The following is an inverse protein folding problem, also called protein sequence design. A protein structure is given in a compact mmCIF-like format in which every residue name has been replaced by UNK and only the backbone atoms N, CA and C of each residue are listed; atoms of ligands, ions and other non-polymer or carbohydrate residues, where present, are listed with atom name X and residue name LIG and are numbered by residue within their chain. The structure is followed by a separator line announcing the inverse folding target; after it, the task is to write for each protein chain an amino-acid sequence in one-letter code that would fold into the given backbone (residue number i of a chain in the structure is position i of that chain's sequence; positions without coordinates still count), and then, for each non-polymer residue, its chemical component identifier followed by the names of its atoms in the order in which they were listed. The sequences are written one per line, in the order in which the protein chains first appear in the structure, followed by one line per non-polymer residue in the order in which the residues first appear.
data_IF_113276169750
#
_entry.id   IF_113276169750
#
_cell.length_a   1.000
_cell.length_b   1.000
_cell.length_c   1.000
_cell.angle_alpha   90.00
_cell.angle_beta   90.00
_cell.angle_gamma   90.00
#
_symmetry.space_group_name_H-M   'P 1'
#
loop_
_entity.id
_entity.type
_entity.pdbx_description
1 polymer ?
#
# COMPACT_ATOMS: atom_id res chain seq x y z
N UNK A 1 22.73 26.35 14.94
CA UNK A 1 22.70 27.08 13.15
C UNK A 1 20.86 27.11 13.11
N UNK A 2 20.35 28.04 12.08
CA UNK A 2 19.13 27.69 12.05
C UNK A 2 18.45 26.66 11.10
N UNK A 3 17.70 26.07 11.05
CA UNK A 3 17.13 24.89 10.64
C UNK A 3 16.60 25.63 9.02
N UNK A 4 16.86 24.86 8.24
CA UNK A 4 16.43 25.05 6.50
C UNK A 4 14.31 25.31 6.84
N UNK A 5 14.30 26.26 6.39
CA UNK A 5 12.46 26.95 6.25
C UNK A 5 11.73 26.59 5.19
N UNK A 6 11.02 25.62 5.03
CA UNK A 6 10.07 25.24 3.69
C UNK A 6 8.45 25.59 3.61
N UNK A 7 8.08 25.66 2.68
CA UNK A 7 6.61 25.94 2.67
C UNK A 7 5.90 24.37 3.01
N UNK A 8 4.41 24.52 3.69
CA UNK A 8 3.84 23.35 3.53
C UNK A 8 3.87 22.47 2.24
N UNK A 9 3.31 23.25 1.05
CA UNK A 9 3.89 23.03 -0.31
C UNK A 9 4.49 22.04 -0.85
N UNK A 10 5.76 22.64 -0.51
CA UNK A 10 7.40 22.21 -0.68
C UNK A 10 7.28 20.81 0.27
N UNK A 11 6.86 20.66 1.54
CA UNK A 11 6.63 19.56 2.14
C UNK A 11 6.28 18.73 1.73
N UNK A 12 5.17 18.86 1.52
CA UNK A 12 3.79 17.86 0.66
C UNK A 12 4.30 17.61 -0.89
N UNK A 13 5.42 18.33 -1.23
CA UNK A 13 5.53 17.43 -2.73
C UNK A 13 7.21 16.90 -2.55
N UNK A 14 7.86 17.71 -1.22
CA UNK A 14 9.11 16.04 -1.02
C UNK A 14 8.45 15.02 -0.09
N UNK A 15 7.51 14.60 0.05
CA UNK A 15 6.39 13.44 0.41
C UNK A 15 6.12 12.93 -0.53
N UNK A 16 5.11 13.43 -1.67
CA UNK A 16 5.07 12.89 -2.53
C UNK A 16 6.06 12.19 -3.75
N UNK A 17 7.09 12.96 -3.72
CA UNK A 17 8.29 13.35 -4.66
C UNK A 17 8.83 11.29 -4.10
N UNK A 18 8.89 11.09 -2.69
CA UNK A 18 9.45 9.92 -2.61
C UNK A 18 8.48 8.68 -2.84
N UNK A 19 7.35 9.03 -2.78
CA UNK A 19 5.97 8.50 -3.08
C UNK A 19 6.15 7.84 -4.70
N UNK A 20 6.99 8.49 -5.36
CA UNK A 20 6.66 8.84 -6.71
C UNK A 20 5.87 9.34 -7.76
N UNK A 21 5.00 10.28 -7.02
CA UNK A 21 4.14 11.36 -7.18
C UNK A 21 4.41 12.09 -7.18
N UNK A 22 5.72 12.70 -7.75
CA UNK A 22 6.15 13.98 -8.81
C UNK A 22 5.73 14.60 -9.71
N UNK A 23 6.01 13.66 -10.90
CA UNK A 23 5.15 13.47 -12.17
C UNK A 23 4.66 12.78 -12.77
N UNK A 24 3.81 12.67 -13.07
CA UNK A 24 3.22 11.35 -14.45
C UNK A 24 4.03 10.67 -14.89
N UNK A 25 4.27 9.83 -15.16
CA UNK A 25 5.05 8.86 -16.01
C UNK A 25 4.40 9.02 -17.51
N UNK A 26 5.92 9.86 -18.34
CA UNK A 26 5.37 10.38 -19.45
C UNK A 26 5.73 9.43 -20.75
N UNK A 27 6.53 7.62 -20.66
CA UNK A 27 6.47 7.20 -21.36
C UNK A 27 5.36 5.68 -21.07
N UNK A 28 4.93 5.00 -22.08
CA UNK A 28 4.36 3.71 -22.12
C UNK A 28 5.31 2.86 -20.43
N UNK A 29 3.80 2.56 -19.28
CA UNK A 29 5.30 1.71 -18.06
C UNK A 29 5.52 0.12 -18.96
N UNK A 30 5.99 -0.55 -18.21
CA UNK A 30 6.97 -1.84 -18.53
C UNK A 30 6.27 -2.81 -17.17
N UNK A 31 6.94 -3.70 -17.39
CA UNK A 31 6.60 -4.84 -16.15
C UNK A 31 7.75 -4.54 -14.75
N UNK A 32 9.24 -3.56 -15.13
CA UNK A 32 10.04 -3.61 -14.38
C UNK A 32 9.50 -2.33 -13.71
N UNK A 33 8.24 -1.03 -13.82
CA UNK A 33 8.15 0.04 -13.31
C UNK A 33 6.96 -0.43 -12.02
N UNK A 34 6.55 -1.53 -12.28
CA UNK A 34 5.56 -2.53 -10.96
C UNK A 34 6.51 -2.86 -9.76
N UNK A 35 7.75 -3.39 -10.03
CA UNK A 35 8.72 -4.00 -8.82
C UNK A 35 9.39 -2.25 -8.65
N UNK A 36 9.75 -1.54 -9.29
CA UNK A 36 10.52 -0.35 -9.02
C UNK A 36 9.41 0.48 -8.00
N UNK A 37 8.38 0.68 -8.91
CA UNK A 37 7.26 1.40 -7.63
C UNK A 37 7.16 0.97 -6.16
N UNK A 38 6.94 -0.62 -6.16
CA UNK A 38 7.10 -0.99 -5.09
C UNK A 38 8.46 -1.33 -3.70
N UNK A 39 9.33 -1.27 -4.54
CA UNK A 39 10.96 -1.02 -3.98
C UNK A 39 10.73 0.37 -3.62
N UNK A 40 10.30 1.92 -4.29
CA UNK A 40 10.25 3.28 -3.73
C UNK A 40 9.77 3.04 -2.59
N UNK A 41 8.29 2.27 -2.87
CA UNK A 41 7.16 2.50 -1.91
C UNK A 41 7.60 1.69 -0.42
N UNK A 42 8.37 0.95 -0.43
CA UNK A 42 8.64 -0.45 0.26
C UNK A 42 7.72 -1.28 0.47
N UNK A 43 6.06 -0.78 0.98
CA UNK A 43 4.98 -1.77 1.27
C UNK A 43 3.88 -1.29 0.53
N UNK A 44 3.43 -2.12 -0.64
CA UNK A 44 2.30 -1.98 -1.18
C UNK A 44 1.05 -3.19 -0.86
N UNK A 45 0.08 -2.45 0.41
CA UNK A 45 -0.80 -3.49 0.92
C UNK A 45 -1.79 -3.94 0.11
N UNK A 46 -2.50 -5.34 0.04
CA UNK A 46 -3.16 -5.92 0.21
C UNK A 46 -4.50 -5.71 0.72
N UNK A 47 -5.44 -5.34 -0.01
CA UNK A 47 -7.02 -5.51 0.20
C UNK A 47 -8.01 -6.23 -0.44
N UNK A 48 -8.81 -6.48 -0.17
CA UNK A 48 -9.96 -7.39 -1.12
C UNK A 48 -11.00 -6.76 -1.60
N UNK A 49 -11.12 -5.56 -1.42
CA UNK A 49 -12.60 -4.89 -1.56
C UNK A 49 -12.21 -4.71 -2.90
N UNK A 50 -13.19 -4.46 -3.83
CA UNK A 50 -12.88 -4.70 -5.65
C UNK A 50 -14.28 -3.89 -6.33
N UNK A 51 -14.81 -3.21 -5.37
CA UNK A 51 -15.96 -1.92 -6.02
C UNK A 51 -15.75 -1.20 -7.04
N UNK A 52 -14.16 -0.75 -7.58
CA UNK A 52 -13.71 -0.19 -8.49
C UNK A 52 -12.83 -0.93 -8.92
N UNK A 53 -11.56 -1.13 -8.34
CA UNK A 53 -10.65 -1.93 -7.92
C UNK A 53 -9.74 -2.35 -6.93
N UNK A 54 -9.14 -3.59 -6.98
CA UNK A 54 -8.67 -3.99 -5.55
C UNK A 54 -7.51 -2.79 -4.86
N UNK A 55 -7.47 -2.76 -3.92
CA UNK A 55 -6.19 -1.44 -3.18
C UNK A 55 -4.41 -1.84 -4.33
N UNK A 56 -4.16 -2.48 -4.13
CA UNK A 56 -2.30 -2.97 -4.78
C UNK A 56 -2.38 -2.66 -5.86
N UNK A 57 -3.68 -2.65 -6.88
CA UNK A 57 -3.31 -2.50 -8.36
C UNK A 57 -3.73 -1.09 -8.55
N UNK A 58 -4.83 0.06 -7.79
CA UNK A 58 -5.10 1.02 -7.78
C UNK A 58 -4.08 1.81 -7.23
N UNK A 59 -3.18 2.02 -6.05
CA UNK A 59 -1.90 2.32 -5.86
C UNK A 59 -0.98 2.01 -6.53
N UNK A 60 -0.74 1.10 -7.26
CA UNK A 60 0.16 0.90 -8.66
C UNK A 60 -0.65 2.00 -9.77
N UNK A 61 -1.76 2.10 -10.16
CA UNK A 61 -2.14 2.98 -11.38
C UNK A 61 -1.99 4.55 -11.03
N UNK A 62 -1.66 5.06 -9.93
CA UNK A 62 -1.62 6.50 -9.58
C UNK A 62 -0.19 6.98 -9.69
N UNK A 63 0.54 5.61 -9.70
CA UNK A 63 2.00 6.32 -9.78
C UNK A 63 2.37 5.55 -11.61
N UNK A 64 1.53 4.83 -12.34
CA UNK A 64 1.97 4.32 -13.00
C UNK A 64 1.26 4.43 -14.56
N UNK A 65 -0.37 5.14 -14.43
CA UNK A 65 -1.47 5.10 -14.67
C UNK A 65 -1.78 4.19 -15.88
N UNK A 66 -1.82 3.52 -17.13
CA UNK A 66 -2.76 2.30 -18.00
C UNK A 66 -1.50 1.50 -18.06
N UNK A 67 -1.50 0.43 -16.49
CA UNK A 67 -0.35 -0.45 -17.21
C UNK A 67 -1.12 -1.65 -16.77
N UNK A 68 -0.61 -3.14 -17.07
CA UNK A 68 -1.37 -4.29 -17.25
C UNK A 68 -1.24 -4.71 -15.69
N UNK A 69 -2.25 -4.90 -14.92
CA UNK A 69 -2.43 -5.37 -13.56
C UNK A 69 -1.54 -7.27 -13.48
N UNK A 70 -1.53 -7.78 -14.86
CA UNK A 70 -0.88 -9.03 -14.76
C UNK A 70 0.24 -8.97 -14.05
N UNK A 71 1.22 -7.81 -14.50
CA UNK A 71 2.41 -7.70 -14.09
C UNK A 71 2.63 -7.81 -12.73
N UNK A 72 2.22 -7.66 -11.65
CA UNK A 72 2.28 -7.51 -10.12
C UNK A 72 2.10 -8.72 -9.90
N UNK A 73 0.98 -10.13 -10.56
CA UNK A 73 0.88 -11.36 -10.27
C UNK A 73 1.95 -11.97 -10.60
N UNK A 74 2.88 -11.69 -11.97
CA UNK A 74 4.21 -11.99 -12.58
C UNK A 74 5.56 -11.82 -11.85
N UNK A 75 5.45 -10.47 -11.48
CA UNK A 75 6.54 -9.96 -9.86
C UNK A 75 6.58 -11.19 -8.67
N UNK A 76 5.02 -11.25 -8.54
CA UNK A 76 5.27 -12.20 -7.18
C UNK A 76 5.58 -14.09 -7.54
N UNK A 77 5.08 -14.30 -9.16
CA UNK A 77 5.32 -15.48 -9.44
C UNK A 77 6.63 -15.51 -9.60
N UNK A 78 7.93 -14.66 -9.80
CA UNK A 78 9.10 -14.50 -10.43
C UNK A 78 9.84 -14.72 -9.18
N UNK A 79 9.26 -14.25 -8.40
CA UNK A 79 9.70 -14.26 -6.81
C UNK A 79 10.40 -12.91 -6.66
N UNK A 80 10.28 -11.85 -7.38
CA UNK A 80 10.98 -10.45 -7.66
C UNK A 80 10.44 -9.69 -5.87
N UNK A 81 8.85 -9.55 -5.74
CA UNK A 81 8.19 -9.70 -4.71
C UNK A 81 8.42 -10.64 -3.63
N UNK A 82 7.32 -10.55 -2.40
CA UNK A 82 6.59 -11.52 -1.58
C UNK A 82 5.56 -10.86 -0.83
N UNK A 83 5.03 -11.91 -0.12
CA UNK A 83 3.47 -11.55 0.59
C UNK A 83 4.16 -11.57 1.89
N UNK A 84 3.89 -10.66 2.74
CA UNK A 84 4.26 -11.40 3.88
C UNK A 84 3.04 -9.63 5.05
N UNK A 85 3.36 -10.19 6.60
CA UNK A 85 2.84 -9.01 7.46
C UNK A 85 3.47 -7.75 7.89
N UNK A 86 3.80 -6.78 6.97
CA UNK A 86 4.56 -5.53 7.34
C UNK A 86 3.52 -4.15 8.08
N UNK A 87 2.93 -3.56 7.57
CA UNK A 87 1.77 -2.97 7.66
C UNK A 87 0.80 -2.87 7.64
N UNK A 88 0.08 -4.10 6.94
CA UNK A 88 -0.56 -5.07 7.14
C UNK A 88 -0.78 -6.12 6.01
N UNK A 89 -1.32 -6.77 5.47
CA UNK A 89 -0.73 -7.75 4.80
C UNK A 89 -0.13 -7.53 3.43
N UNK A 90 0.74 -7.37 2.71
CA UNK A 90 1.63 -6.33 1.64
C UNK A 90 2.00 -7.66 0.98
N UNK A 91 2.29 -6.77 -0.34
CA UNK A 91 3.65 -7.15 -1.45
C UNK A 91 4.65 -6.62 -0.81
N UNK A 92 5.99 -7.07 -0.60
CA UNK A 92 7.02 -6.20 -0.14
C UNK A 92 8.46 -6.38 -1.25
N UNK A 93 9.03 -5.73 -1.12
CA UNK A 93 10.57 -6.33 -2.21
C UNK A 93 11.01 -7.31 -1.66
N UNK A 94 11.88 -8.32 -2.47
CA UNK A 94 12.48 -9.63 -2.18
C UNK A 94 13.69 -9.50 -1.42
N UNK A 95 14.07 -8.17 -1.17
CA UNK A 95 14.91 -7.66 -0.58
C UNK A 95 15.42 -7.76 1.07
N UNK A 96 13.79 -7.53 1.60
CA UNK A 96 13.54 -6.92 2.42
C UNK A 96 12.63 -8.36 3.70
N UNK A 97 12.95 -9.50 2.91
CA UNK A 97 12.38 -10.77 3.31
C UNK A 97 13.45 -10.59 4.94
N UNK A 98 14.69 -10.55 4.88
CA UNK A 98 15.41 -10.66 6.56
C UNK A 98 15.23 -9.47 7.28
N UNK A 99 14.13 -8.47 7.14
CA UNK A 99 13.68 -7.68 8.25
C UNK A 99 12.89 -8.20 8.39
N UNK A 100 11.92 -8.85 7.82
CA UNK A 100 10.75 -9.49 8.23
C UNK A 100 10.81 -10.59 9.01
N UNK A 101 12.09 -11.79 8.90
CA UNK A 101 12.22 -12.48 8.67
C UNK A 101 11.85 -13.18 11.00
N UNK A 102 12.45 -12.17 11.44
CA UNK A 102 12.72 -12.61 13.06
C UNK A 102 11.30 -12.43 13.31
N UNK A 103 9.87 -12.04 12.61
CA UNK A 103 8.15 -12.20 12.87
C UNK A 103 8.07 -13.44 12.80
N UNK A 104 8.84 -14.30 11.51
CA UNK A 104 8.54 -15.39 11.27
C UNK A 104 9.09 -16.78 11.95
N UNK A 105 10.43 -16.57 12.60
CA UNK A 105 11.28 -17.34 13.43
C UNK A 105 10.57 -17.20 14.62
N UNK A 106 10.09 -15.93 15.52
CA UNK A 106 9.15 -15.88 16.81
C UNK A 106 7.23 -15.25 16.54
N UNK A 107 6.87 -15.77 15.84
CA UNK A 107 5.46 -15.84 15.53
C UNK A 107 4.13 -15.13 16.37
N UNK A 108 4.94 -15.57 18.07
CA UNK A 108 3.96 -15.95 19.43
C UNK A 108 3.45 -14.27 19.35
N UNK A 109 4.44 -13.01 19.17
CA UNK A 109 4.01 -12.00 18.80
C UNK A 109 2.55 -11.34 18.15
N UNK A 110 2.32 -12.01 17.05
CA UNK A 110 1.61 -11.60 15.88
C UNK A 110 0.10 -11.77 16.47
N UNK A 111 0.07 -11.79 17.52
CA UNK A 111 -1.53 -12.05 18.18
C UNK A 111 -2.24 -12.84 17.19
N UNK A 112 -3.73 -12.73 17.01
CA UNK A 112 -4.73 -13.53 16.18
C UNK A 112 -4.24 -13.93 14.48
N UNK A 113 -3.17 -13.44 14.43
CA UNK A 113 -1.93 -14.22 12.73
C UNK A 113 -1.86 -15.51 13.17
N UNK A 114 -1.18 -15.58 14.27
CA UNK A 114 -0.88 -16.90 14.89
C UNK A 114 -1.22 -17.55 16.07
N UNK A 115 -2.01 -18.93 16.23
CA UNK A 115 -1.70 -19.29 17.64
C UNK A 115 -1.09 -20.82 17.66
N UNK A 116 0.15 -20.34 18.60
CA UNK A 116 0.81 -21.72 19.56
C UNK A 116 0.18 -22.96 19.83
N UNK A 117 -1.46 -22.26 20.17
CA UNK A 117 -2.04 -23.76 21.00
C UNK A 117 -2.83 -24.89 19.62
N UNK A 118 -2.90 -24.04 18.46
CA UNK A 118 -2.86 -24.42 17.44
C UNK A 118 -2.44 -25.04 16.68
N UNK A 119 -1.02 -24.73 16.53
CA UNK A 119 0.18 -25.48 16.22
C UNK A 119 0.54 -26.73 16.92
N UNK A 120 0.44 -26.55 18.21
CA UNK A 120 0.97 -27.62 18.92
C UNK A 120 -0.62 -28.85 18.87
N UNK A 121 -1.69 -28.20 18.74
CA UNK A 121 -2.83 -29.42 18.91
C UNK A 121 -2.61 -30.91 17.54
N UNK A 122 -2.14 -29.34 16.20
CA UNK A 122 -1.95 -30.11 15.35
C UNK A 122 -1.18 -30.38 14.35
N UNK A 123 -0.19 -30.78 15.36
CA UNK A 123 1.25 -31.30 14.70
C UNK A 123 1.54 -32.40 13.54
N UNK A 124 0.69 -33.32 13.52
CA UNK A 124 0.24 -34.52 12.91
C UNK A 124 0.14 -34.11 11.07
N UNK A 125 -1.54 -33.21 11.28
CA UNK A 125 -1.86 -32.64 10.41
C UNK A 125 -0.75 -31.59 9.47
N UNK A 126 0.05 -30.45 10.78
CA UNK A 126 0.73 -29.81 9.47
C UNK A 126 1.42 -30.28 9.08
N UNK A 127 2.27 -31.63 9.80
CA UNK A 127 3.35 -31.94 9.13
C UNK A 127 2.95 -33.21 8.01
N UNK A 128 1.66 -33.47 8.07
CA UNK A 128 1.11 -33.85 6.81
C UNK A 128 1.08 -33.12 5.82
N UNK A 129 0.52 -31.79 6.12
CA UNK A 129 0.54 -30.88 4.93
C UNK A 129 1.75 -30.56 4.35
N UNK A 130 2.26 -30.16 5.33
CA UNK A 130 3.90 -29.83 4.47
C UNK A 130 4.75 -31.05 3.38
N UNK A 131 4.49 -32.21 4.19
CA UNK A 131 5.11 -33.41 3.30
C UNK A 131 4.37 -33.09 1.99
N UNK A 132 3.37 -33.34 2.00
CA UNK A 132 1.56 -33.29 0.71
C UNK A 132 2.64 -32.20 -0.21
N UNK A 133 2.72 -30.70 0.70
CA UNK A 133 3.45 -29.96 -0.81
C UNK A 133 4.72 -29.87 -0.90
N UNK A 134 5.53 -30.46 -0.25
CA UNK A 134 6.73 -31.04 -0.68
C UNK A 134 6.91 -32.42 -1.91
N UNK A 135 5.59 -32.97 -1.81
CA UNK A 135 5.58 -34.28 -2.84
C UNK A 135 4.87 -34.02 -3.82
N UNK A 136 3.74 -32.73 -4.15
CA UNK A 136 3.00 -32.49 -4.79
C UNK A 136 2.59 -31.50 -5.18
N UNK A 137 3.54 -30.43 -4.84
CA UNK A 137 3.90 -28.93 -5.20
C UNK A 137 2.65 -28.30 -4.22
N UNK A 138 2.32 -26.76 -4.93
CA UNK A 138 2.09 -25.82 -4.33
C UNK A 138 0.13 -26.21 -4.14
N UNK A 139 -0.09 -25.43 -3.00
CA UNK A 139 -1.66 -25.13 -2.81
C UNK A 139 -2.44 -24.14 -2.60
N UNK A 140 -3.34 -24.09 -2.38
CA UNK A 140 -4.38 -23.68 -2.37
C UNK A 140 -5.66 -23.87 -1.06
N UNK A 141 -6.21 -22.98 -0.22
CA UNK A 141 -7.04 -23.33 0.87
C UNK A 141 -8.37 -24.15 0.00
N UNK A 142 -8.52 -23.62 -1.16
CA UNK A 142 -9.78 -24.40 -1.86
C UNK A 142 -9.30 -25.60 -2.80
N UNK A 143 -8.50 -26.52 -2.61
CA UNK A 143 -7.99 -27.52 -3.33
C UNK A 143 -8.22 -28.28 -2.23
N UNK A 144 -8.53 -28.36 -0.63
CA UNK A 144 -8.76 -28.98 -0.33
C UNK A 144 -10.35 -29.00 0.38
N UNK A 145 -11.18 -28.47 -0.59
CA UNK A 145 -13.12 -28.34 -0.21
C UNK A 145 -13.37 -29.16 -1.57
N UNK A 146 -12.56 -29.14 -2.61
CA UNK A 146 -13.24 -29.42 -3.53
C UNK A 146 -12.90 -31.43 -3.47
N UNK A 147 -12.73 -32.33 -2.67
CA UNK A 147 -12.74 -33.91 -2.59
C UNK A 147 -14.47 -34.05 -2.25
N UNK A 148 -15.20 -34.60 -3.34
CA UNK A 148 -15.97 -35.27 -2.68
C UNK A 148 -15.80 -36.41 -2.34
N UNK A 149 -17.17 -36.83 -1.06
CA UNK A 149 -17.04 -37.96 -1.02
C UNK A 149 -16.32 -39.38 -1.45
N UNK A 150 -15.31 -39.27 -0.98
CA UNK A 150 -14.83 -40.66 -1.61
C UNK A 150 -13.66 -41.53 0.27
N UNK A 151 -14.15 -42.69 0.18
CA UNK A 151 -14.43 -43.61 0.91
C UNK A 151 -13.09 -43.81 1.52
N UNK A 152 -12.21 -43.26 1.13
CA UNK A 152 -10.38 -42.91 1.87
C UNK A 152 -10.87 -42.78 2.96
N UNK A 153 -10.54 -42.98 4.44
CA UNK A 153 -10.42 -42.32 5.64
C UNK A 153 -9.27 -41.61 5.95
N UNK A 154 -8.87 -40.95 5.51
CA UNK A 154 -7.70 -39.99 5.70
C UNK A 154 -8.11 -38.46 5.66
N UNK A 155 -8.91 -38.19 4.70
CA UNK A 155 -9.08 -36.46 4.00
C UNK A 155 -10.11 -35.53 4.80
N UNK A 156 -11.10 -35.83 5.79
CA UNK A 156 -12.06 -35.05 6.11
C UNK A 156 -11.25 -33.90 7.09
N UNK A 157 -10.50 -33.53 6.87
CA UNK A 157 -9.13 -32.34 7.46
C UNK A 157 -10.12 -31.03 7.53
N UNK A 158 -10.47 -30.86 8.34
CA UNK A 158 -11.05 -29.03 8.96
C UNK A 158 -10.01 -29.19 9.90
N UNK A 159 -9.56 -27.38 10.26
CA UNK A 159 -9.96 -26.38 8.88
C UNK A 159 -8.24 -26.34 8.38
N UNK A 160 -7.90 -26.80 7.24
CA UNK A 160 -6.81 -26.52 6.29
C UNK A 160 -6.37 -25.01 6.07
N UNK A 161 -7.43 -24.39 5.71
CA UNK A 161 -7.27 -22.58 6.22
C UNK A 161 -6.13 -22.55 7.31
N UNK A 162 -6.83 -22.96 8.67
CA UNK A 162 -5.86 -22.18 9.66
C UNK A 162 -4.68 -22.72 9.87
N UNK A 163 -4.50 -24.24 9.20
CA UNK A 163 -2.70 -24.63 9.18
C UNK A 163 -2.16 -23.56 8.17
N UNK A 164 -2.52 -23.85 7.19
CA UNK A 164 -1.93 -22.25 5.66
C UNK A 164 -1.69 -21.20 6.34
N UNK A 165 -2.52 -20.48 6.94
CA UNK A 165 -2.26 -19.27 7.82
C UNK A 165 -1.44 -19.50 9.01
N UNK A 166 -1.11 -20.55 9.63
CA UNK A 166 -0.51 -20.42 11.06
C UNK A 166 0.98 -20.76 9.96
N UNK A 167 1.20 -21.28 9.31
CA UNK A 167 2.06 -22.09 8.54
C UNK A 167 3.07 -20.83 7.56
N UNK A 168 2.07 -19.79 7.15
CA UNK A 168 2.69 -18.77 6.52
C UNK A 168 2.99 -17.82 7.48
N UNK A 169 2.58 -17.73 8.64
CA UNK A 169 2.36 -16.59 9.36
C UNK A 169 3.99 -16.80 10.01
N UNK A 170 4.26 -18.01 10.45
CA UNK A 170 5.24 -18.89 10.45
C UNK A 170 6.59 -18.91 9.61
N UNK A 171 6.17 -18.75 8.28
CA UNK A 171 7.09 -18.54 7.22
C UNK A 171 8.05 -19.94 6.76
N UNK A 172 6.59 -20.56 7.60
CA UNK A 172 7.21 -22.27 6.84
C UNK A 172 6.69 -22.36 4.98
N UNK A 173 5.62 -21.67 4.92
CA UNK A 173 5.18 -21.69 3.89
C UNK A 173 5.03 -19.95 3.62
N UNK A 174 5.03 -19.79 2.32
CA UNK A 174 5.17 -18.67 1.54
C UNK A 174 4.49 -18.82 0.28
N UNK A 175 3.82 -17.62 0.01
CA UNK A 175 2.98 -17.44 -1.25
C UNK A 175 3.66 -17.06 -2.89
N UNK A 176 3.46 -18.47 -3.83
CA UNK A 176 4.50 -18.61 -4.52
C UNK A 176 3.80 -17.70 -5.21
N UNK A 177 2.33 -17.88 -5.71
CA UNK A 177 0.76 -16.76 -6.63
C UNK A 177 -0.03 -16.45 -6.34
N UNK A 178 -0.66 -16.09 -7.29
CA UNK A 178 -1.90 -15.60 -6.90
C UNK A 178 -3.15 -16.54 -7.73
N UNK A 179 -4.17 -16.69 -7.80
CA UNK A 179 -4.78 -17.49 -8.48
C UNK A 179 -6.42 -16.87 -8.33
N UNK A 180 -6.84 -15.98 -9.54
CA UNK A 180 -7.93 -15.49 -8.92
C UNK A 180 -7.69 -14.42 -7.60
N UNK A 181 -6.53 -14.21 -7.34
CA UNK A 181 -6.65 -13.16 -6.31
C UNK A 181 -6.32 -14.18 -4.53
N UNK A 182 -6.88 -15.16 -5.32
CA UNK A 182 -6.83 -16.52 -4.26
C UNK A 182 -4.69 -16.91 -3.66
N UNK A 183 -4.40 -16.61 -2.21
CA UNK A 183 -2.77 -17.23 -2.40
C UNK A 183 -2.61 -18.45 -2.53
N UNK A 184 -1.89 -19.19 -3.31
CA UNK A 184 -1.25 -20.63 -3.67
C UNK A 184 0.30 -20.29 -2.98
N UNK A 185 0.34 -21.49 -1.77
CA UNK A 185 1.23 -21.56 -1.23
C UNK A 185 1.78 -22.93 -1.52
N UNK A 186 3.56 -22.11 -1.08
CA UNK A 186 4.29 -23.28 -1.61
C UNK A 186 5.61 -23.46 -0.12
N UNK A 187 6.76 -23.84 -0.18
CA UNK A 187 7.90 -24.21 1.09
C UNK A 187 8.38 -22.92 1.21
N UNK A 188 8.97 -22.34 1.78
CA UNK A 188 9.63 -21.17 2.03
C UNK A 188 10.93 -21.47 1.25
N UNK A 189 11.34 -22.70 1.42
CA UNK A 189 13.09 -22.88 0.39
C UNK A 189 12.99 -22.86 -0.96
N UNK A 190 11.62 -23.02 -1.47
CA UNK A 190 11.41 -23.02 -3.12
C UNK A 190 10.99 -21.91 -3.53
N UNK A 191 10.49 -20.53 -2.77
CA UNK A 191 9.78 -19.51 -2.98
C UNK A 191 11.44 -18.48 -2.88
N UNK A 192 12.12 -19.04 -1.45
CA UNK A 192 13.34 -18.13 -1.35
C UNK A 192 14.56 -19.14 -1.28
N UNK A 193 14.91 -19.65 -2.54
CA UNK A 193 15.91 -20.37 -2.79
C UNK A 193 17.47 -19.83 -2.38
N UNK A 194 18.02 -20.77 -1.49
CA UNK A 194 19.72 -19.67 -1.37
C UNK A 194 19.86 -18.99 0.28
N UNK A 195 18.34 -18.86 0.31
CA UNK A 195 17.82 -18.48 1.97
C UNK A 195 18.69 -19.18 3.03
N UNK A 196 19.54 -18.34 3.82
CA UNK A 196 20.22 -18.75 5.18
C UNK A 196 20.16 -17.89 5.96
N UNK A 197 19.24 -18.46 7.30
CA UNK A 197 18.96 -17.80 8.66
C UNK A 197 20.03 -17.58 9.34
N UNK A 198 20.56 -18.49 9.49
CA UNK A 198 22.34 -17.95 10.11
C UNK A 198 22.99 -17.21 9.83
N UNK A 199 22.78 -16.96 8.54
CA UNK A 199 24.07 -15.62 7.70
C UNK A 199 23.14 -14.46 7.13
N UNK A 200 21.84 -14.50 7.18
CA UNK A 200 21.12 -13.37 6.57
C UNK A 200 19.87 -12.90 7.64
N UNK A 201 19.67 -13.68 8.34
CA UNK A 201 17.95 -13.41 9.14
C UNK A 201 19.04 -12.06 10.85
N UNK A 202 18.33 -10.81 10.67
CA UNK A 202 18.68 -9.74 11.26
C UNK A 202 18.14 -10.27 12.63
N UNK A 203 18.98 -9.80 14.17
CA UNK A 203 17.80 -9.83 15.62
C UNK A 203 16.82 -8.92 14.96
N UNK A 204 15.96 -9.05 16.05
CA UNK A 204 14.52 -8.11 15.99
C UNK A 204 14.77 -6.71 16.45
N UNK A 205 16.22 -6.07 16.73
CA UNK A 205 16.22 -4.72 17.27
C UNK A 205 16.77 -4.26 16.20
N UNK A 206 17.97 -4.84 15.22
CA UNK A 206 18.62 -4.89 13.79
C UNK A 206 17.55 -4.49 12.78
N UNK A 207 16.59 -5.26 12.89
CA UNK A 207 15.83 -5.36 11.70
C UNK A 207 14.31 -4.40 12.05
N UNK A 208 14.05 -3.95 13.24
CA UNK A 208 13.35 -2.92 13.63
C UNK A 208 14.00 -1.61 13.25
N UNK A 209 15.30 -1.30 13.39
CA UNK A 209 16.19 -0.14 12.59
C UNK A 209 16.33 -0.10 11.71
N UNK A 210 16.84 -0.97 11.23
CA UNK A 210 16.65 -0.83 9.40
C UNK A 210 15.51 -0.56 9.00
N UNK A 211 14.44 -1.09 9.29
CA UNK A 211 13.10 -0.63 9.05
C UNK A 211 12.46 0.90 8.96
N UNK A 212 13.07 1.10 10.36
CA UNK A 212 12.85 3.03 10.58
C UNK A 212 13.86 3.81 9.85
N UNK A 213 14.85 3.58 9.26
CA UNK A 213 15.76 3.80 8.72
C UNK A 213 15.14 3.92 7.13
N UNK A 214 14.24 3.16 6.59
CA UNK A 214 13.59 2.35 4.98
C UNK A 214 12.30 3.68 5.61
N UNK A 215 11.68 3.41 6.41
CA UNK A 215 10.82 4.08 6.63
C UNK A 215 10.84 6.04 6.38
N UNK A 216 12.20 6.57 7.02
CA UNK A 216 12.71 7.41 6.88
C UNK A 216 12.78 7.97 5.28
N UNK A 217 13.61 6.57 4.53
CA UNK A 217 13.47 6.88 3.20
C UNK A 217 12.58 7.14 2.50
N UNK A 218 11.27 6.69 2.36
CA UNK A 218 10.02 5.83 1.77
C UNK A 218 9.03 7.22 2.21
N UNK A 219 9.02 7.92 3.29
CA UNK A 219 8.46 9.09 3.35
C UNK A 219 9.01 10.28 3.13
N UNK A 220 10.29 10.30 2.91
CA UNK A 220 11.30 11.30 2.44
C UNK A 220 11.25 13.00 3.13
N UNK A 221 9.97 13.64 3.78
CA UNK A 221 9.82 14.01 4.86
C UNK A 221 9.08 13.44 6.08
N UNK A 222 9.91 13.80 7.19
CA UNK A 222 9.00 12.96 8.31
C UNK A 222 8.98 13.39 9.70
N UNK A 223 8.40 13.18 10.71
CA UNK A 223 8.34 13.50 11.65
C UNK A 223 8.69 12.18 12.49
N UNK A 224 9.77 11.96 13.60
CA UNK A 224 10.32 11.45 14.21
C UNK A 224 8.72 10.11 14.96
N UNK A 225 7.77 10.27 15.43
CA UNK A 225 7.09 9.53 15.67
C UNK A 225 6.18 9.09 14.32
N UNK A 226 6.55 9.22 13.21
CA UNK A 226 5.97 8.60 11.67
C UNK A 226 6.71 7.01 11.41
N UNK A 227 7.69 7.20 12.13
CA UNK A 227 8.96 6.07 11.68
C UNK A 227 8.37 4.77 11.99
N UNK A 228 8.00 4.79 13.03
CA UNK A 228 7.19 2.93 13.28
C UNK A 228 6.08 2.92 12.47
N UNK A 229 5.15 3.94 12.97
CA UNK A 229 3.76 3.29 11.84
C UNK A 229 3.73 2.54 10.63
N UNK A 230 4.61 3.14 9.90
CA UNK A 230 4.91 2.36 8.74
C UNK A 230 5.19 0.73 8.48
N UNK A 231 5.85 0.26 9.46
CA UNK A 231 5.80 -1.08 9.94
C UNK A 231 4.59 -1.78 10.95
N UNK A 232 4.12 -0.95 11.19
CA UNK A 232 3.65 -1.04 12.53
C UNK A 232 4.26 -1.47 13.92
N UNK A 233 5.56 -0.97 13.80
CA UNK A 233 6.11 -1.10 15.20
C UNK A 233 6.02 -0.66 16.34
N UNK A 234 5.80 -1.43 17.58
CA UNK A 234 5.44 -1.23 18.69
C UNK A 234 6.67 -1.29 19.70
N UNK A 235 6.49 0.07 20.32
CA UNK A 235 7.59 0.00 21.44
C UNK A 235 9.28 0.20 21.52
N UNK A 236 9.39 0.88 19.80
CA UNK A 236 10.51 1.15 19.72
C UNK A 236 10.83 2.48 19.98
N UNK A 237 12.57 2.51 20.09
CA UNK A 237 12.85 3.72 20.37
C UNK A 237 13.32 4.60 19.05
N UNK A 238 12.11 5.78 18.61
CA UNK A 238 13.26 5.97 17.57
C UNK A 238 14.09 7.28 17.75
N UNK A 239 13.95 7.94 19.07
CA UNK A 239 14.93 8.86 18.98
C UNK A 239 16.69 8.16 19.02
N UNK A 240 17.13 7.13 19.36
CA UNK A 240 18.57 6.31 18.45
C UNK A 240 18.34 6.49 17.38
N UNK A 241 17.17 6.12 16.44
CA UNK A 241 17.74 6.35 14.88
C UNK A 241 17.77 7.32 14.25
N UNK A 242 17.44 8.76 14.91
CA UNK A 242 17.08 9.67 14.77
C UNK A 242 18.81 10.62 14.54
N UNK A 243 19.31 10.18 16.15
CA UNK A 243 20.38 10.71 16.66
C UNK A 243 21.26 10.02 15.67
N UNK A 244 21.66 8.70 15.21
CA UNK A 244 22.12 7.94 14.02
C UNK A 244 22.15 8.65 12.66
N UNK A 245 20.75 8.67 12.10
CA UNK A 245 20.44 9.81 11.06
C UNK A 245 21.60 10.66 10.62
N UNK A 246 21.11 11.92 11.66
CA UNK A 246 21.70 12.86 11.68
C UNK A 246 23.30 12.90 11.86
N UNK A 247 24.30 12.16 12.62
CA UNK A 247 25.23 11.88 12.81
C UNK A 247 25.62 11.31 11.74
N UNK A 248 25.26 10.52 10.66
CA UNK A 248 25.77 10.12 9.45
C UNK A 248 25.42 10.83 8.08
N UNK A 249 24.82 12.11 8.56
CA UNK A 249 24.15 12.88 7.50
C UNK A 249 22.96 12.60 6.67
N UNK A 250 22.45 11.36 6.67
CA UNK A 250 21.54 10.72 5.88
C UNK A 250 20.34 11.30 6.15
N UNK A 251 20.06 12.07 7.21
CA UNK A 251 18.76 13.02 7.52
C UNK A 251 19.28 14.52 7.44
N UNK A 252 18.38 15.60 7.56
CA UNK A 252 18.62 17.16 7.79
C UNK A 252 17.41 17.59 8.43
N UNK A 253 17.48 18.03 9.64
CA UNK A 253 16.01 19.04 9.91
C UNK A 253 15.84 20.16 9.51
N UNK A 254 14.53 20.11 9.27
CA UNK A 254 13.44 21.38 8.58
C UNK A 254 12.65 21.75 9.18
N UNK A 255 11.98 23.01 9.53
CA UNK A 255 11.33 24.07 9.83
C UNK A 255 10.21 23.48 8.91
N UNK A 256 8.96 23.42 9.04
CA UNK A 256 8.03 23.70 7.84
C UNK A 256 7.12 24.61 8.35
N UNK A 257 6.62 25.53 7.58
CA UNK A 257 5.65 26.65 8.15
C UNK A 257 3.93 26.78 7.76
N UNK A 258 4.13 27.02 9.07
CA UNK A 258 2.39 26.64 9.02
C UNK A 258 2.12 25.30 10.16
N UNK A 259 3.33 24.27 10.44
CA UNK A 259 3.26 23.32 10.99
C UNK A 259 4.22 23.42 11.97
N UNK A 260 3.73 22.73 13.27
CA UNK A 260 4.59 22.50 14.52
C UNK A 260 5.66 21.66 14.36
N UNK A 261 6.54 21.50 15.40
CA UNK A 261 7.22 20.11 15.49
C UNK A 261 8.31 20.27 14.43
N UNK A 262 9.45 19.17 15.24
CA UNK A 262 10.60 19.41 14.20
C UNK A 262 10.33 18.11 12.99
N UNK A 263 10.58 18.47 11.88
CA UNK A 263 11.13 17.72 10.64
C UNK A 263 12.29 17.37 10.27
N UNK A 264 12.11 15.94 9.68
CA UNK A 264 13.41 15.50 8.85
C UNK A 264 13.49 15.49 7.26
N UNK A 265 14.50 15.62 6.53
CA UNK A 265 14.23 15.06 4.98
C UNK A 265 15.48 14.45 4.91
N UNK A 266 14.96 13.54 4.43
CA UNK A 266 16.52 12.16 4.44
C UNK A 266 16.74 12.60 2.87
N UNK A 267 18.57 12.37 2.66
CA UNK A 267 18.98 12.29 2.18
C UNK A 267 18.87 12.31 0.61
N UNK A 268 17.63 11.56 0.32
CA UNK A 268 17.81 11.35 -1.22
C UNK A 268 16.52 12.32 -1.62
N UNK A 269 16.21 13.08 -1.00
CA UNK A 269 15.69 14.28 -0.86
C UNK A 269 16.43 15.69 -0.68
N UNK A 270 17.56 15.65 -0.73
CA UNK A 270 18.56 16.92 -0.68
C UNK A 270 18.43 17.61 -2.14
N UNK A 271 18.46 16.82 -2.99
CA UNK A 271 18.24 18.10 -4.65
C UNK A 271 17.30 18.72 -5.09
N UNK A 272 16.24 18.07 -3.97
CA UNK A 272 14.73 19.03 -3.88
C UNK A 272 14.31 19.72 -2.95
N UNK A 273 15.29 19.84 -2.11
CA UNK A 273 14.84 20.31 -0.54
C UNK A 273 15.76 21.66 -1.09
N UNK A 274 16.48 21.53 -1.95
CA UNK A 274 17.68 23.02 -2.30
C UNK A 274 16.70 23.77 -2.91
N UNK A 275 15.43 23.33 -3.86
CA UNK A 275 14.37 23.67 -4.72
C UNK A 275 13.45 24.12 -3.87
N UNK A 276 12.88 23.16 -2.84
CA UNK A 276 11.84 23.57 -2.00
C UNK A 276 11.91 24.34 -1.09
N UNK A 277 13.31 25.07 -0.79
CA UNK A 277 13.73 26.37 0.13
C UNK A 277 13.20 27.48 -0.54
N UNK A 278 13.04 27.70 -1.95
CA UNK A 278 12.82 28.59 -2.62
C UNK A 278 11.49 28.92 -3.13
N UNK A 279 10.52 27.45 -2.70
CA UNK A 279 8.81 27.32 -3.25
C UNK A 279 9.55 27.05 -4.92
N UNK A 280 10.46 26.41 -5.56
CA UNK A 280 10.51 26.13 -6.66
C UNK A 280 10.18 24.90 -7.06
N UNK A 281 9.31 23.85 -6.10
CA UNK A 281 8.99 22.65 -5.98
C UNK A 281 7.72 22.56 -6.25
N UNK A 282 6.85 21.76 -7.25
CA UNK A 282 5.55 21.18 -7.18
C UNK A 282 4.92 19.82 -7.76
N UNK A 283 4.46 19.03 -7.11
CA UNK A 283 3.98 17.54 -7.83
C UNK A 283 2.98 18.07 -9.02
N UNK A 284 3.01 17.76 -9.91
CA UNK A 284 2.05 18.01 -11.56
C UNK A 284 1.17 16.55 -11.75
N UNK A 285 1.44 15.80 -10.36
CA UNK A 285 0.37 14.38 -10.89
C UNK A 285 -1.53 15.40 -10.38
N UNK A 286 -2.28 14.42 -11.13
CA UNK A 286 -3.23 14.30 -10.68
C UNK A 286 -4.15 13.12 -10.61
N UNK A 287 -4.66 12.32 -10.05
CA UNK A 287 -5.11 10.85 -9.87
C UNK A 287 -5.94 10.35 -9.00
N UNK A 288 -6.60 9.87 -9.02
CA UNK A 288 -7.13 8.96 -7.73
C UNK A 288 -6.84 8.29 -6.65
N UNK A 289 -6.64 8.10 -5.64
CA UNK A 289 -5.86 7.39 -4.38
C UNK A 289 -6.57 5.93 -3.92
N UNK A 290 -5.63 5.17 -3.31
CA UNK A 290 -6.83 4.31 -2.89
C UNK A 290 -7.12 4.51 -1.36
N UNK A 291 -7.83 4.66 -0.79
CA UNK A 291 -7.63 4.21 0.79
C UNK A 291 -6.56 3.73 1.85
N UNK A 292 -5.82 2.80 1.52
CA UNK A 292 -4.50 2.53 1.72
C UNK A 292 -3.77 2.83 1.17
N UNK A 293 -3.45 3.66 0.29
CA UNK A 293 -2.22 4.26 -0.36
C UNK A 293 -1.63 5.04 1.22
N UNK A 294 0.24 4.79 0.53
CA UNK A 294 1.20 5.45 1.60
C UNK A 294 0.68 7.06 2.12
N UNK A 295 0.17 7.28 1.14
CA UNK A 295 0.29 9.22 1.13
C UNK A 295 -0.93 9.16 1.61
N UNK A 296 -1.95 8.26 2.67
CA UNK A 296 -3.11 8.64 3.07
C UNK A 296 -3.76 7.47 4.55
N UNK A 297 -2.86 6.54 4.37
CA UNK A 297 -2.88 5.55 5.06
C UNK A 297 -2.31 5.45 6.46
N UNK A 298 -1.92 6.60 6.78
CA UNK A 298 -1.53 7.02 8.19
C UNK A 298 -2.69 8.28 8.15
N UNK A 299 -3.50 8.26 9.14
CA UNK A 299 -4.44 9.64 9.39
C UNK A 299 -3.68 10.50 9.93
N UNK A 300 -2.89 10.49 10.75
CA UNK A 300 -2.17 11.52 11.70
C UNK A 300 -1.10 12.51 10.42
N UNK A 301 -0.17 11.52 9.75
CA UNK A 301 0.42 11.89 8.96
C UNK A 301 -0.45 12.96 7.79
N UNK A 302 -1.64 11.78 6.94
CA UNK A 302 -2.35 12.76 5.89
C UNK A 302 -3.09 14.08 6.69
N UNK A 303 -3.55 14.01 7.89
CA UNK A 303 -4.28 15.12 8.63
C UNK A 303 -3.38 16.51 8.16
N UNK A 304 -1.60 15.97 9.31
CA UNK A 304 -1.08 16.73 8.96
C UNK A 304 -0.27 17.44 8.19
N UNK A 305 -0.13 16.68 6.89
CA UNK A 305 0.65 17.49 5.66
C UNK A 305 -0.16 17.94 4.91
N UNK A 306 -1.43 17.17 4.67
CA UNK A 306 -3.02 17.54 3.55
C UNK A 306 -3.94 18.51 4.06
N UNK A 307 -4.00 18.14 5.49
CA UNK A 307 -5.66 18.95 5.99
C UNK A 307 -6.35 18.36 5.63
N UNK A 308 -6.17 16.82 5.91
CA UNK A 308 -7.07 15.31 4.99
C UNK A 308 -7.49 14.63 6.22
N UNK A 309 -8.88 15.08 6.91
CA UNK A 309 -9.19 14.05 8.01
C UNK A 309 -9.86 12.85 7.01
N UNK A 310 -9.39 11.12 6.96
CA UNK A 310 -10.21 10.88 5.88
C UNK A 310 -10.04 8.97 6.60
N UNK A 311 -11.64 8.69 6.61
CA UNK A 311 -11.70 7.18 7.85
C UNK A 311 -11.95 6.39 6.35
N UNK A 312 -11.90 5.46 5.81
CA UNK A 312 -13.03 4.63 5.04
C UNK A 312 -14.27 3.81 5.89
N UNK A 313 -15.67 3.62 5.25
CA UNK A 313 -16.37 3.55 5.79
C UNK A 313 -16.88 2.03 5.08
N UNK A 314 -16.40 1.58 4.79
CA UNK A 314 -16.98 0.65 4.42
C UNK A 314 -17.29 -0.53 5.84
N UNK A 315 -16.97 -0.29 6.57
CA UNK A 315 -17.58 -1.16 7.68
C UNK A 315 -18.17 -0.11 8.64
N UNK A 316 -19.02 0.83 7.69
CA UNK A 316 -19.79 1.96 9.07
C UNK A 316 -20.95 1.63 8.08
N UNK A 317 -21.90 1.65 8.69
CA UNK A 317 -23.58 1.08 8.11
C UNK A 317 -24.40 2.41 7.54
N UNK A 318 -24.41 1.48 6.24
CA UNK A 318 -25.06 3.04 5.10
C UNK A 318 -25.29 4.55 5.70
N UNK A 319 -26.44 4.05 5.84
CA UNK A 319 -27.33 5.26 6.80
C UNK A 319 -26.30 6.04 7.88
N UNK A 320 -25.43 6.04 8.24
CA UNK A 320 -24.28 6.40 9.24
C UNK A 320 -22.61 7.06 8.19
N UNK A 321 -22.54 6.40 7.25
CA UNK A 321 -21.48 7.18 6.09
C UNK A 321 -22.12 8.60 6.28
N UNK A 322 -20.48 9.17 5.53
CA UNK A 322 -20.59 10.31 5.92
C UNK A 322 -20.02 10.84 3.83
N UNK A 323 -19.26 9.80 3.51
CA UNK A 323 -18.40 10.28 1.81
C UNK A 323 -19.22 9.29 1.40
N UNK A 324 -18.94 7.78 1.83
CA UNK A 324 -19.46 7.12 0.80
C UNK A 324 -18.59 5.60 1.30
N UNK A 325 -18.93 3.71 0.49
CA UNK A 325 -18.38 3.13 1.17
C UNK A 325 -16.93 2.80 0.98
N UNK A 326 -16.14 3.25 -0.46
CA UNK A 326 -14.99 2.48 -1.07
C UNK A 326 -14.50 4.11 -1.47
N UNK A 327 -14.23 5.32 -0.31
CA UNK A 327 -14.13 6.52 -1.42
C UNK A 327 -12.54 6.41 -1.44
N UNK A 328 -12.23 7.28 -2.84
CA UNK A 328 -10.67 7.56 -2.90
C UNK A 328 -10.78 8.79 -3.15
N UNK A 329 -9.41 8.60 -2.37
CA UNK A 329 -9.07 10.51 -2.45
C UNK A 329 -8.57 10.89 -3.90
N UNK A 330 -9.04 12.33 -3.87
CA UNK A 330 -8.44 12.80 -5.00
C UNK A 330 -7.25 14.15 -5.17
N UNK A 331 -5.59 13.15 -5.70
CA UNK A 331 -4.40 13.72 -5.43
C UNK A 331 -4.59 14.88 -6.62
N UNK A 332 -4.56 15.93 -6.75
CA UNK A 332 -4.35 17.27 -7.74
C UNK A 332 -3.55 17.89 -7.13
N UNK A 333 -1.82 18.00 -7.84
CA UNK A 333 -1.26 18.82 -8.25
C UNK A 333 -0.46 19.02 -6.72
N UNK A 334 -0.05 18.00 -5.70
CA UNK A 334 0.62 18.22 -4.57
C UNK A 334 -0.62 18.49 -3.46
N UNK A 335 -1.74 18.63 -3.28
CA UNK A 335 -2.95 18.61 -2.57
C UNK A 335 -3.84 17.12 -2.64
N UNK A 336 -4.93 17.12 -1.56
CA UNK A 336 -5.69 16.53 -1.13
C UNK A 336 -6.71 16.99 -1.41
N UNK A 337 -7.40 17.08 -2.86
CA UNK A 337 -8.49 18.44 -3.19
C UNK A 337 -10.03 17.84 -2.46
N UNK A 338 -10.16 16.40 -2.38
CA UNK A 338 -11.39 15.83 -1.91
C UNK A 338 -11.46 14.60 -2.30
N UNK A 339 -12.59 13.90 -2.37
CA UNK A 339 -13.27 12.52 -2.28
C UNK A 339 -14.13 11.94 -3.27
N UNK A 340 -14.32 10.74 -3.65
CA UNK A 340 -15.00 10.07 -4.75
C UNK A 340 -15.30 8.69 -3.73
N UNK A 341 -16.78 8.55 -3.96
CA UNK A 341 -17.76 7.18 -3.74
C UNK A 341 -18.06 6.94 -5.41
N UNK A 342 -16.94 5.67 -5.76
CA UNK A 342 -17.24 5.21 -6.83
C UNK A 342 -17.70 4.08 -7.00
N UNK A 343 -18.19 3.34 -8.48
CA UNK A 343 -18.68 1.88 -8.48
C UNK A 343 -17.99 1.78 -9.95
N UNK A 344 -17.59 0.46 -10.49
CA UNK A 344 -16.93 0.04 -11.66
C UNK A 344 -18.37 -0.79 -11.99
N UNK A 345 -19.40 -0.87 -13.31
CA UNK A 345 -20.91 -1.33 -13.58
C UNK A 345 -19.80 -1.97 -14.73
N UNK A 346 -19.08 -3.42 -14.20
CA UNK A 346 -18.10 -4.23 -15.12
C UNK A 346 -19.17 -4.53 -16.67
N UNK A 347 -20.03 -5.25 -16.45
CA UNK A 347 -21.00 -5.45 -17.62
C UNK A 347 -21.43 -4.46 -18.47
N UNK A 348 -21.91 -3.18 -17.65
CA UNK A 348 -22.52 -1.82 -18.88
C UNK A 348 -21.03 -1.28 -18.99
N UNK A 349 -19.86 -1.47 -18.35
CA UNK A 349 -18.50 -0.89 -18.63
C UNK A 349 -18.69 1.23 -18.87
N UNK A 350 -19.75 0.91 -17.23
CA UNK A 350 -19.94 2.13 -17.13
C UNK A 350 -18.56 2.32 -15.25
N UNK A 351 -18.49 3.72 -15.25
CA UNK A 351 -17.73 3.99 -14.16
C UNK A 351 -18.69 4.79 -13.24
N UNK A 352 -19.40 5.01 -12.31
CA UNK A 352 -20.21 5.59 -12.04
C UNK A 352 -19.74 6.25 -10.80
N UNK A 353 -19.56 7.53 -11.06
CA UNK A 353 -19.36 8.27 -9.41
C UNK A 353 -20.15 9.00 -8.72
N UNK A 354 -20.79 7.94 -7.80
CA UNK A 354 -21.76 8.30 -7.38
C UNK A 354 -21.60 9.42 -6.41
N UNK A 355 -20.82 9.57 -5.76
CA UNK A 355 -20.96 11.04 -5.08
C UNK A 355 -19.24 11.51 -5.43
N UNK A 356 -19.09 12.57 -5.38
CA UNK A 356 -17.71 13.66 -4.89
C UNK A 356 -18.02 14.98 -3.79
N UNK A 357 -17.04 14.80 -2.81
CA UNK A 357 -16.88 15.49 -2.23
C UNK A 357 -15.74 16.47 -2.15
N UNK A 358 -15.65 17.40 -2.34
CA UNK A 358 -14.26 18.61 -2.03
C UNK A 358 -14.04 18.54 -0.25
N UNK A 359 -13.23 19.17 -0.07
CA UNK A 359 -12.65 19.32 1.24
C UNK A 359 -13.00 20.88 1.37
N UNK A 360 -12.60 21.72 2.47
CA UNK A 360 -13.53 22.76 2.85
C UNK A 360 -13.16 23.45 2.45
N UNK A 361 -11.76 24.08 2.33
CA UNK A 361 -10.78 25.10 1.85
C UNK A 361 -10.82 25.12 0.31
N UNK A 362 -11.02 23.93 -0.62
CA UNK A 362 -10.97 24.15 -2.05
C UNK A 362 -12.05 24.58 -2.70
N UNK A 363 -11.50 25.92 -3.60
CA UNK A 363 -12.25 26.27 -4.53
C UNK A 363 -12.13 25.65 -5.35
N UNK A 364 -13.45 25.45 -6.35
CA UNK A 364 -13.24 24.81 -7.26
C UNK A 364 -13.35 25.82 -9.03
N UNK A 365 -11.88 26.09 -9.65
CA UNK A 365 -11.74 26.33 -11.15
C UNK A 365 -11.95 25.67 -11.64
N UNK A 366 -12.03 26.09 -13.03
CA UNK A 366 -11.97 25.80 -14.57
C UNK A 366 -11.13 24.86 -14.97
N UNK A 367 -9.67 24.88 -13.96
CA UNK A 367 -8.84 24.23 -14.44
C UNK A 367 -8.69 22.89 -13.58
N UNK A 368 -9.01 23.05 -12.22
CA UNK A 368 -9.44 22.16 -11.20
C UNK A 368 -10.25 21.15 -11.66
N UNK A 369 -11.33 21.66 -12.59
CA UNK A 369 -12.26 20.75 -12.71
C UNK A 369 -11.68 20.18 -13.86
N UNK A 370 -11.21 20.71 -14.81
CA UNK A 370 -10.68 19.58 -16.21
C UNK A 370 -9.53 18.37 -15.59
N UNK A 371 -8.77 19.24 -14.71
CA UNK A 371 -7.20 17.91 -14.35
C UNK A 371 -8.66 16.97 -13.12
N UNK A 372 -9.22 17.22 -12.78
CA UNK A 372 -9.97 15.67 -12.03
C UNK A 372 -10.55 15.06 -13.36
N UNK A 373 -11.41 16.08 -13.79
CA UNK A 373 -12.43 15.16 -15.02
C UNK A 373 -11.31 14.21 -15.72
N UNK A 374 -10.10 14.92 -16.13
CA UNK A 374 -8.95 13.95 -16.91
C UNK A 374 -8.42 13.02 -16.12
N UNK A 375 -8.60 12.83 -14.64
CA UNK A 375 -7.61 11.71 -13.42
C UNK A 375 -9.11 10.96 -13.60
N UNK A 376 -10.30 10.61 -13.41
CA UNK A 376 -11.20 9.98 -13.46
C UNK A 376 -11.45 9.67 -15.27
N UNK A 377 -11.37 10.15 -15.86
CA UNK A 377 -11.45 9.44 -17.19
C UNK A 377 -10.18 8.37 -17.71
N UNK A 378 -9.20 8.93 -17.26
CA UNK A 378 -7.54 8.08 -16.93
C UNK A 378 -7.71 6.29 -16.27
N UNK A 379 -8.43 6.52 -14.91
CA UNK A 379 -9.18 5.73 -14.18
C UNK A 379 -10.15 4.86 -15.07
N UNK A 380 -11.19 5.35 -15.76
CA UNK A 380 -12.26 4.53 -16.23
C UNK A 380 -11.83 3.99 -17.15
N UNK A 381 -10.69 4.64 -18.37
CA UNK A 381 -9.94 4.09 -19.31
C UNK A 381 -9.48 2.42 -18.90
N UNK A 382 -8.18 2.98 -17.63
CA UNK A 382 -8.02 1.58 -16.84
C UNK A 382 -8.73 0.60 -16.62
N UNK A 383 -9.89 0.71 -16.17
CA UNK A 383 -10.90 -0.11 -15.42
C UNK A 383 -11.55 -0.74 -17.06
N UNK A 384 -11.33 -0.44 -17.60
CA UNK A 384 -12.22 -1.13 -19.07
C UNK A 384 -13.77 -0.35 -19.11
N UNK A 385 -13.74 1.22 -18.82
CA UNK A 385 -14.76 1.60 -19.20
C UNK A 385 -15.13 2.43 -19.94
N UNK A 386 -16.49 2.68 -20.96
CA UNK A 386 -16.61 3.44 -22.35
C UNK A 386 -17.29 5.12 -21.70
N UNK A 387 -17.94 5.01 -20.60
CA UNK A 387 -18.92 5.66 -19.79
C UNK A 387 -18.45 6.25 -18.27
N UNK A 388 -18.20 7.55 -18.12
CA UNK A 388 -18.55 7.94 -16.49
C UNK A 388 -19.90 8.40 -16.60
N UNK A 389 -20.76 7.92 -15.47
CA UNK A 389 -21.71 8.03 -15.24
C UNK A 389 -21.46 9.71 -14.14
N UNK A 390 -22.16 10.61 -13.67
CA UNK A 390 -22.20 11.57 -12.46
C UNK A 390 -23.39 11.89 -11.80
N UNK A 391 -23.18 10.96 -10.54
CA UNK A 391 -24.70 11.11 -10.27
C UNK A 391 -24.37 12.54 -8.61
N UNK A 392 -23.59 12.69 -7.76
CA UNK A 392 -23.98 13.87 -6.98
C UNK A 392 -22.26 14.46 -7.09
N UNK A 393 -22.43 15.45 -6.90
CA UNK A 393 -21.18 16.38 -6.53
C UNK A 393 -21.37 17.97 -6.12
N UNK A 394 -20.44 18.75 -5.97
CA UNK A 394 -20.87 20.09 -5.93
C UNK A 394 -21.15 21.11 -7.07
N UNK A 395 -22.26 22.06 -7.16
CA UNK A 395 -22.70 22.97 -7.96
C UNK A 395 -21.53 22.64 -9.43
N UNK A 396 -21.16 23.24 -9.02
CA UNK A 396 -19.88 23.59 -10.21
C UNK A 396 -19.32 22.70 -11.11
N UNK A 397 -19.54 21.38 -10.75
CA UNK A 397 -19.08 19.96 -11.31
C UNK A 397 -20.40 19.56 -12.10
N UNK A 398 -21.68 19.98 -11.00
CA UNK A 398 -23.15 19.00 -11.36
C UNK A 398 -22.66 20.00 -12.92
N UNK A 399 -22.75 21.40 -13.32
CA UNK A 399 -23.37 22.31 -14.52
C UNK A 399 -22.41 21.95 -15.42
N UNK A 400 -20.68 21.53 -15.36
CA UNK A 400 -19.37 21.51 -16.04
C UNK A 400 -19.50 19.76 -16.69
N UNK A 401 -20.04 18.93 -16.00
CA UNK A 401 -19.99 17.43 -16.10
C UNK A 401 -21.73 17.18 -16.71
N UNK A 402 -22.68 17.71 -16.04
CA UNK A 402 -23.81 17.04 -16.45
C UNK A 402 -23.83 15.94 -15.65
N UNK A 403 -24.17 14.73 -16.12
CA UNK A 403 -24.50 13.63 -16.22
C UNK A 403 -23.57 12.71 -16.04
N UNK A 404 -22.45 13.08 -16.47
CA UNK A 404 -21.43 12.60 -16.80
C UNK A 404 -20.84 12.49 -18.32
N UNK A 405 -19.83 11.79 -19.07
CA UNK A 405 -18.82 11.94 -20.38
C UNK A 405 -18.32 10.47 -20.68
N UNK A 406 -18.39 10.29 -21.86
CA UNK A 406 -17.61 9.29 -22.71
C UNK A 406 -16.11 8.97 -22.48
N UNK A 407 -15.93 8.17 -22.25
CA UNK A 407 -13.94 8.19 -21.83
C UNK A 407 -12.99 8.47 -22.85
#
# INVERSE_FOLDING_TARGET
MSHPVISLSSARTLHLSAQNLLKPLTRKPSAGDVVDSIQNMGLLQIDTISVVARSPYLVLFSRLGNYSPQWLEDALSEGKIFEYWAHEACFIPREDYGLLRHKMLNPQGMGWKFSQDWFDEHQADIQALLSHIAEKGPVRSADFSAEKKSNSGWWDWKPHKKHLETLFTSGKLMVSERRNFHRVYDLAERVMPGWDDAAQALSQEAAEYQMMCRSAQYLGIFKAEWLADYYRLKRVDTRKVIETLLENGEVTPVEVSGLEGKYYVHQQQFPLLQKARESRISSTVTTLLSPFDPVVWDRKRASTLFNFDYRIECYTPEAKRQYGYFTLPILQRGELVGRIDAKMHRKEKVLEVKSLHLEPEVTMTSRRAQDIHGAITRFAAWQGAEDVLFSKGPEALTVLWNTGWRV
#
